data_IF_227434788409
#
_entry.id   IF_227434788409
#
_cell.length_a   1.000
_cell.length_b   1.000
_cell.length_c   1.000
_cell.angle_alpha   90.00
_cell.angle_beta   90.00
_cell.angle_gamma   90.00
#
_symmetry.space_group_name_H-M   'P 1'
#
loop_
_entity.id
_entity.type
_entity.pdbx_description
1 polymer ?
#
# COMPACT_ATOMS: atom_id res chain seq x y z
N UNK A 1 -1.21 -5.16 16.97
CA UNK A 1 -1.23 -3.93 15.60
C UNK A 1 -2.09 -3.90 14.91
N UNK A 2 -2.78 -2.74 14.55
CA UNK A 2 -4.50 -2.33 14.20
C UNK A 2 -4.40 -2.69 12.81
N UNK A 3 -3.44 -2.65 12.04
CA UNK A 3 -3.71 -3.47 10.54
C UNK A 3 -4.20 -4.85 10.56
N UNK A 4 -3.02 -5.89 11.93
CA UNK A 4 -3.97 -7.24 11.58
C UNK A 4 -5.26 -7.45 12.17
N UNK A 5 -5.79 -6.77 12.67
CA UNK A 5 -6.60 -6.50 13.22
C UNK A 5 -8.39 -6.57 12.60
N UNK A 6 -7.44 -5.52 11.44
CA UNK A 6 -9.32 -5.14 10.49
C UNK A 6 -8.70 -6.08 9.16
N UNK A 7 -7.61 -6.14 9.20
CA UNK A 7 -7.12 -6.59 7.57
C UNK A 7 -6.63 -8.18 7.86
N UNK A 8 -7.48 -8.74 8.51
CA UNK A 8 -6.75 -10.17 8.47
C UNK A 8 -6.54 -11.15 7.61
N UNK A 9 -6.50 -10.57 5.87
CA UNK A 9 -5.20 -10.82 5.20
C UNK A 9 -4.22 -11.22 5.10
N UNK A 10 -3.71 -9.83 5.64
CA UNK A 10 -2.57 -9.50 5.77
C UNK A 10 -1.57 -10.10 7.31
N UNK A 11 -2.47 -10.84 8.13
CA UNK A 11 -2.06 -11.34 9.56
C UNK A 11 -0.65 -12.43 9.46
N UNK A 12 -0.29 -12.59 7.78
CA UNK A 12 0.86 -13.53 8.16
C UNK A 12 2.08 -12.76 7.37
N UNK A 13 1.74 -11.66 7.35
CA UNK A 13 3.18 -11.01 6.65
C UNK A 13 4.13 -10.38 7.70
N UNK A 14 5.08 -10.40 7.76
CA UNK A 14 6.18 -10.25 8.55
C UNK A 14 5.41 -8.31 8.71
N UNK A 15 6.17 -7.92 10.33
CA UNK A 15 5.72 -6.59 10.55
C UNK A 15 6.19 -5.54 9.33
N UNK A 16 7.63 -6.12 9.06
CA UNK A 16 7.95 -4.84 8.05
C UNK A 16 7.63 -4.42 6.50
N UNK A 17 6.60 -5.90 5.69
CA UNK A 17 6.05 -6.32 5.14
C UNK A 17 4.25 -5.82 4.71
N UNK A 18 3.98 -5.51 6.07
CA UNK A 18 2.85 -5.39 6.56
C UNK A 18 2.38 -3.63 5.70
N UNK A 19 3.42 -2.90 6.26
CA UNK A 19 3.58 -1.27 6.02
C UNK A 19 2.97 -1.50 4.00
N UNK A 20 3.84 -1.69 3.73
CA UNK A 20 4.10 -2.02 2.18
C UNK A 20 3.85 -3.51 1.62
N UNK A 21 2.63 -3.74 1.05
CA UNK A 21 2.66 -5.42 1.11
C UNK A 21 2.87 -5.22 -0.51
N UNK A 22 2.71 -4.32 -1.22
CA UNK A 22 3.21 -4.27 -2.64
C UNK A 22 4.55 -4.55 -2.92
N UNK A 23 5.37 -4.09 -2.14
CA UNK A 23 7.05 -3.98 -1.70
C UNK A 23 7.42 -5.51 -0.91
N UNK A 24 6.57 -6.30 -1.16
CA UNK A 24 7.06 -7.79 -0.07
C UNK A 24 7.47 -8.66 -1.14
N UNK A 25 8.72 -9.22 -0.78
CA UNK A 25 8.71 -10.31 -1.75
C UNK A 25 7.93 -11.80 -1.91
N UNK A 26 8.12 -11.85 -3.45
CA UNK A 26 6.98 -12.78 -3.87
C UNK A 26 6.90 -14.43 -2.91
N UNK A 27 8.15 -14.47 -2.42
CA UNK A 27 8.02 -15.70 -1.01
C UNK A 27 7.34 -15.24 0.00
N UNK A 28 7.86 -13.93 0.69
CA UNK A 28 6.90 -13.66 1.66
C UNK A 28 5.07 -13.18 1.20
N UNK A 29 5.17 -12.95 -0.17
CA UNK A 29 3.70 -12.83 -0.14
C UNK A 29 2.92 -14.28 -0.18
N UNK A 30 3.59 -15.33 -0.95
CA UNK A 30 3.56 -16.84 -0.72
C UNK A 30 2.95 -17.55 0.59
N UNK A 31 4.74 -17.64 1.16
CA UNK A 31 3.93 -17.62 2.97
C UNK A 31 3.01 -17.78 3.33
N UNK A 32 2.54 -15.89 3.08
CA UNK A 32 1.32 -15.07 3.43
C UNK A 32 0.24 -15.44 2.84
N UNK A 33 0.39 -16.45 2.05
CA UNK A 33 -1.18 -16.54 0.68
C UNK A 33 -2.12 -15.38 0.59
N UNK A 34 -0.96 -14.37 0.33
CA UNK A 34 -1.44 -13.31 -0.39
C UNK A 34 -1.35 -12.97 -1.84
N UNK A 35 -2.33 -12.91 -2.59
CA UNK A 35 -2.44 -12.69 -4.40
C UNK A 35 -2.56 -11.31 -4.56
N UNK A 36 -1.42 -10.62 -4.89
CA UNK A 36 -2.01 -9.23 -5.50
C UNK A 36 -2.36 -9.17 -6.01
N UNK A 37 -3.54 -8.04 -6.01
CA UNK A 37 -4.82 -8.33 -7.57
C UNK A 37 -5.77 -9.39 -6.86
N UNK A 38 -5.68 -9.97 -6.23
CA UNK A 38 -6.85 -10.92 -5.69
C UNK A 38 -7.28 -10.73 -4.56
N UNK A 39 -6.23 -11.35 -3.56
CA UNK A 39 -6.32 -11.26 -1.94
C UNK A 39 -6.30 -9.78 -1.45
N UNK A 40 -5.27 -9.07 -2.48
CA UNK A 40 -4.67 -8.05 -1.51
C UNK A 40 -4.96 -7.03 -2.37
N UNK A 41 -5.17 -5.43 -3.05
CA UNK A 41 -5.35 -4.58 -4.48
C UNK A 41 -4.18 -4.38 -4.59
N UNK A 42 -3.48 -4.02 -5.60
CA UNK A 42 -2.20 -2.67 -5.77
C UNK A 42 -2.55 -1.33 -5.46
N UNK A 43 -1.81 -0.79 -4.77
CA UNK A 43 -1.81 0.55 -4.78
C UNK A 43 -2.66 1.53 -6.09
N UNK A 44 -3.69 1.57 -5.72
CA UNK A 44 -5.18 2.40 -6.43
C UNK A 44 -4.27 3.71 -7.04
N UNK A 45 -3.29 4.63 -6.27
CA UNK A 45 -2.50 5.41 -6.25
C UNK A 45 -0.74 5.93 -5.90
N UNK A 46 -0.31 5.91 -6.89
CA UNK A 46 1.11 5.46 -5.96
C UNK A 46 1.71 6.79 -5.21
N UNK A 47 2.68 6.56 -4.21
CA UNK A 47 2.69 7.39 -3.22
C UNK A 47 3.30 8.46 -3.72
N UNK A 48 4.43 8.32 -4.81
CA UNK A 48 4.69 9.66 -6.37
C UNK A 48 3.96 10.38 -6.97
N UNK A 49 3.26 10.00 -7.85
CA UNK A 49 1.22 10.82 -8.18
C UNK A 49 0.74 10.90 -7.26
N UNK A 50 0.77 10.40 -6.17
CA UNK A 50 -0.23 11.19 -5.40
C UNK A 50 0.47 12.67 -4.55
N UNK A 51 2.15 12.62 -4.30
CA UNK A 51 2.38 13.63 -4.35
C UNK A 51 2.66 15.06 -5.37
N UNK A 52 3.24 14.29 -6.49
CA UNK A 52 2.75 15.47 -7.44
C UNK A 52 1.35 15.40 -7.73
N UNK A 53 0.49 15.26 -7.62
CA UNK A 53 -1.13 15.74 -7.89
C UNK A 53 -1.22 16.68 -6.60
N UNK A 54 -1.10 16.70 -5.57
CA UNK A 54 -1.39 17.09 -4.21
C UNK A 54 -0.49 18.44 -4.52
N UNK A 55 0.59 18.23 -4.85
CA UNK A 55 1.81 19.40 -4.91
C UNK A 55 1.24 21.15 -6.48
N UNK A 56 0.68 20.21 -7.32
CA UNK A 56 0.23 21.04 -8.28
C UNK A 56 -1.36 21.18 -7.96
N UNK A 57 -2.42 20.77 -7.49
CA UNK A 57 -3.63 21.40 -6.56
C UNK A 57 -3.32 22.90 -5.69
N UNK A 58 -1.83 22.47 -4.85
CA UNK A 58 -1.80 23.35 -3.95
C UNK A 58 -1.03 24.59 -4.73
N UNK A 59 -0.05 24.38 -5.94
CA UNK A 59 0.40 25.62 -6.06
C UNK A 59 -0.92 26.30 -7.58
N UNK A 60 -1.46 25.83 -7.90
CA UNK A 60 -2.68 26.57 -8.45
C UNK A 60 -3.58 27.28 -7.53
N UNK A 61 -3.95 26.63 -5.96
CA UNK A 61 -4.72 27.37 -4.98
C UNK A 61 -3.80 28.75 -4.92
N UNK A 62 -2.48 28.78 -4.97
CA UNK A 62 -1.63 29.37 -4.09
C UNK A 62 -1.37 30.56 -4.98
N UNK A 63 -2.05 30.24 -6.09
CA UNK A 63 -1.78 31.39 -7.03
C UNK A 63 -2.51 32.25 -7.67
N UNK A 64 -3.86 31.81 -7.28
CA UNK A 64 -4.88 32.51 -7.00
C UNK A 64 -5.24 33.11 -5.60
#
# INVERSE_FOLDING_TARGET
MYIRKWIPELRHLSDKDILEPDQASEDSLKEAGIILGETYPYPVVTHKAGRTRALLAYEEIKKG
#
